data_IF_066551623421
#
_entry.id   IF_066551623421
#
_cell.length_a   1.000
_cell.length_b   1.000
_cell.length_c   1.000
_cell.angle_alpha   90.00
_cell.angle_beta   90.00
_cell.angle_gamma   90.00
#
_symmetry.space_group_name_H-M   'P 1'
#
loop_
_entity.id
_entity.type
_entity.pdbx_description
1 polymer ?
#
# COMPACT_ATOMS: atom_id res chain seq x y z
N UNK A 1 66.03 -19.19 -0.54
CA UNK A 1 66.44 -17.74 -0.01
C UNK A 1 66.14 -17.47 1.31
N UNK A 2 67.23 -17.15 2.32
CA UNK A 2 66.93 -17.01 3.60
C UNK A 2 66.27 -15.73 4.03
N UNK A 3 65.41 -15.67 5.56
CA UNK A 3 65.54 -15.13 6.69
C UNK A 3 65.00 -13.20 5.92
N UNK A 4 64.41 -12.75 7.21
CA UNK A 4 64.26 -12.52 8.69
C UNK A 4 63.84 -11.69 9.40
N UNK A 5 62.97 -11.77 10.31
CA UNK A 5 62.47 -10.74 11.17
C UNK A 5 63.22 -9.34 11.23
N UNK A 6 62.73 -8.44 11.35
CA UNK A 6 63.13 -7.20 12.54
C UNK A 6 61.73 -6.69 13.29
N UNK A 7 61.40 -6.78 14.57
CA UNK A 7 60.69 -5.65 15.65
C UNK A 7 61.85 -4.79 15.74
N UNK A 8 61.30 -3.80 16.20
CA UNK A 8 61.80 -2.32 17.20
C UNK A 8 61.00 -1.34 16.76
N UNK A 9 60.63 -0.26 17.57
CA UNK A 9 60.65 -0.09 19.24
C UNK A 9 59.58 0.31 19.26
N UNK A 10 59.21 0.40 20.77
CA UNK A 10 58.34 1.27 21.52
C UNK A 10 59.05 2.28 22.00
N UNK A 11 58.11 3.50 22.21
CA UNK A 11 58.64 4.95 23.09
C UNK A 11 56.99 5.65 22.72
N UNK A 12 56.54 6.08 24.38
CA UNK A 12 55.56 6.71 24.82
C UNK A 12 56.01 7.87 25.72
N UNK A 13 54.75 8.73 25.56
CA UNK A 13 54.67 10.07 26.30
C UNK A 13 54.67 11.20 25.47
N UNK A 14 53.48 11.63 25.77
CA UNK A 14 53.07 13.03 25.19
C UNK A 14 51.38 13.53 25.49
N UNK A 15 50.88 13.85 26.56
CA UNK A 15 49.90 13.80 27.13
C UNK A 15 49.73 15.18 26.77
N UNK A 16 48.58 15.75 26.05
CA UNK A 16 47.45 17.29 26.32
C UNK A 16 46.26 16.93 25.69
N UNK A 17 45.36 17.19 26.60
CA UNK A 17 43.56 16.78 26.40
C UNK A 17 43.66 18.11 25.41
N UNK A 18 41.76 17.59 24.43
CA UNK A 18 41.08 19.01 24.19
C UNK A 18 40.14 17.98 23.61
N UNK A 19 38.82 17.56 24.26
CA UNK A 19 37.09 17.81 24.08
C UNK A 19 36.56 16.98 22.61
N UNK A 20 36.33 15.80 22.92
CA UNK A 20 35.10 15.01 22.66
C UNK A 20 33.38 16.16 22.38
N UNK A 21 33.15 15.54 21.41
CA UNK A 21 31.97 14.39 21.70
C UNK A 21 31.78 13.56 20.23
N UNK A 22 31.99 11.69 20.83
CA UNK A 22 30.88 10.80 21.03
C UNK A 22 30.15 10.74 19.69
N UNK A 23 30.37 9.21 19.03
CA UNK A 23 29.71 8.61 18.19
C UNK A 23 28.10 8.73 18.73
N UNK A 24 27.10 8.53 18.26
CA UNK A 24 26.17 7.87 18.54
C UNK A 24 25.90 6.97 17.72
N UNK A 25 25.68 5.80 17.94
CA UNK A 25 25.01 4.65 16.78
C UNK A 25 23.78 4.62 16.53
N UNK A 26 22.90 4.37 15.79
CA UNK A 26 21.76 4.39 16.00
C UNK A 26 21.10 2.80 16.04
N UNK A 27 20.81 2.61 17.74
CA UNK A 27 19.99 1.36 18.24
C UNK A 27 18.92 1.65 18.27
N UNK A 28 17.69 1.61 18.07
CA UNK A 28 16.10 1.10 18.19
C UNK A 28 15.58 -0.05 17.48
N UNK A 29 15.56 -1.03 17.84
CA UNK A 29 14.47 -1.87 17.51
C UNK A 29 13.00 -2.00 18.61
N UNK A 30 12.58 -0.79 18.49
CA UNK A 30 11.61 -0.25 19.31
C UNK A 30 10.55 0.79 18.72
N UNK A 31 9.61 0.24 17.80
CA UNK A 31 8.48 1.17 17.60
C UNK A 31 7.58 0.43 16.85
N UNK A 32 7.41 -0.52 16.33
CA UNK A 32 6.47 -1.32 16.12
C UNK A 32 5.54 -1.62 17.49
N UNK A 33 6.29 -1.33 18.95
CA UNK A 33 5.14 -1.46 20.35
C UNK A 33 4.35 -0.55 20.00
N UNK A 34 4.02 1.00 19.42
CA UNK A 34 3.32 2.33 19.38
C UNK A 34 1.76 1.95 19.36
N UNK A 35 1.80 0.70 18.40
CA UNK A 35 0.34 0.46 17.40
C UNK A 35 -0.45 -0.07 18.96
N UNK A 36 0.34 -0.47 19.80
CA UNK A 36 -0.60 -1.12 20.81
C UNK A 36 -1.24 -0.79 21.86
N UNK A 37 -1.19 0.75 21.89
CA UNK A 37 -1.58 1.58 23.03
C UNK A 37 -2.52 2.55 23.20
N UNK A 38 -3.00 2.73 22.05
CA UNK A 38 -4.38 3.45 21.91
C UNK A 38 -6.14 3.04 21.43
N UNK A 39 -5.98 1.73 21.79
CA UNK A 39 -7.79 1.08 21.83
C UNK A 39 -8.46 0.98 22.90
N UNK A 40 -9.24 1.69 23.69
CA UNK A 40 -10.21 1.74 24.60
C UNK A 40 -11.46 1.03 23.66
N UNK A 41 -11.27 -0.76 24.79
CA UNK A 41 -12.25 -1.38 24.17
C UNK A 41 -13.66 -1.12 24.18
N UNK A 42 -13.81 -1.11 22.77
CA UNK A 42 -15.46 -0.82 22.74
C UNK A 42 -15.78 -2.32 21.74
N UNK A 43 -16.12 -3.07 22.71
CA UNK A 43 -16.50 -4.32 21.71
C UNK A 43 -18.21 -4.66 21.50
N UNK A 44 -18.90 -4.13 20.34
CA UNK A 44 -19.97 -4.22 20.28
C UNK A 44 -20.12 -5.46 18.58
N UNK A 45 -20.45 -6.32 19.92
CA UNK A 45 -21.17 -7.30 18.64
C UNK A 45 -22.21 -7.07 18.15
N UNK A 46 -22.59 -6.73 17.11
CA UNK A 46 -23.61 -7.04 16.47
C UNK A 46 -23.35 -7.52 14.83
N UNK A 47 -23.34 -8.79 14.71
CA UNK A 47 -23.58 -9.54 13.69
C UNK A 47 -24.87 -8.86 12.60
N UNK A 48 -24.83 -7.98 12.07
CA UNK A 48 -25.51 -7.76 11.47
C UNK A 48 -25.62 -8.23 9.53
N UNK A 49 -25.78 -9.65 9.26
CA UNK A 49 -25.95 -9.97 7.71
C UNK A 49 -26.44 -8.77 6.94
N UNK A 50 -25.41 -8.47 6.17
CA UNK A 50 -25.79 -7.57 5.01
C UNK A 50 -25.90 -8.62 3.71
N UNK A 51 -27.22 -8.64 3.44
CA UNK A 51 -27.61 -9.13 2.24
C UNK A 51 -27.09 -8.11 1.17
N UNK A 52 -26.28 -8.77 0.76
CA UNK A 52 -25.92 -8.08 -0.69
C UNK A 52 -26.82 -8.47 -1.54
N UNK A 53 -27.17 -7.24 -2.74
CA UNK A 53 -27.83 -8.10 -3.69
C UNK A 53 -27.55 -8.96 -4.85
N UNK A 54 -26.83 -9.73 -5.12
CA UNK A 54 -26.84 -10.82 -5.81
C UNK A 54 -27.72 -10.33 -7.40
N UNK A 55 -27.20 -9.43 -7.91
CA UNK A 55 -27.87 -9.41 -9.67
C UNK A 55 -26.37 -9.09 -10.15
N UNK A 56 -26.12 -10.38 -11.20
CA UNK A 56 -25.08 -10.36 -12.13
C UNK A 56 -24.94 -9.60 -13.29
N UNK A 57 -24.61 -8.43 -13.11
CA UNK A 57 -25.13 -7.48 -14.56
C UNK A 57 -23.92 -8.01 -15.33
N UNK A 58 -24.71 -8.74 -16.44
CA UNK A 58 -24.07 -9.01 -17.65
C UNK A 58 -23.59 -7.98 -19.23
N UNK A 59 -23.92 -6.69 -18.63
CA UNK A 59 -23.75 -5.69 -19.44
C UNK A 59 -22.70 -5.28 -19.43
N UNK A 60 -21.89 -5.58 -20.70
CA UNK A 60 -20.51 -4.39 -21.17
C UNK A 60 -20.44 -2.90 -20.75
N UNK A 61 -21.53 -2.76 -20.34
CA UNK A 61 -21.63 -0.92 -19.67
C UNK A 61 -21.91 -1.14 -18.49
N UNK A 62 -21.73 -1.92 -17.45
CA UNK A 62 -22.12 -2.08 -16.19
C UNK A 62 -21.15 -1.45 -15.00
N UNK A 63 -19.93 -2.08 -15.75
CA UNK A 63 -19.10 -2.77 -14.76
C UNK A 63 -17.45 -1.79 -14.67
N UNK A 64 -17.85 -0.62 -15.11
CA UNK A 64 -16.78 0.83 -14.91
C UNK A 64 -17.04 1.74 -13.72
N UNK A 65 -17.94 2.22 -13.04
CA UNK A 65 -18.60 2.90 -12.30
C UNK A 65 -17.61 3.02 -10.98
N UNK A 66 -17.73 3.89 -10.21
CA UNK A 66 -16.89 4.04 -9.13
C UNK A 66 -18.04 3.67 -7.54
N UNK A 67 -17.25 2.89 -7.21
CA UNK A 67 -17.76 2.23 -5.84
C UNK A 67 -17.15 2.51 -4.77
N UNK A 68 -17.64 2.84 -3.33
CA UNK A 68 -17.47 3.43 -2.41
C UNK A 68 -17.27 2.88 -0.87
N UNK A 69 -16.48 2.82 -0.28
CA UNK A 69 -15.95 1.89 1.20
C UNK A 69 -15.87 2.77 1.88
N UNK A 70 -16.27 2.47 3.42
CA UNK A 70 -15.46 3.28 4.62
C UNK A 70 -16.13 4.57 4.72
N UNK A 71 -16.30 5.51 3.50
CA UNK A 71 -16.85 6.85 4.13
C UNK A 71 -17.99 6.99 5.04
N UNK A 72 -17.67 8.07 5.63
CA UNK A 72 -18.76 8.69 6.66
C UNK A 72 -19.92 8.82 6.13
N UNK A 73 -20.81 8.53 7.01
CA UNK A 73 -22.36 9.04 6.00
C UNK A 73 -22.75 10.43 6.06
N UNK A 74 -22.11 10.67 6.74
CA UNK A 74 -22.08 12.74 7.00
C UNK A 74 -21.44 13.69 5.62
N UNK A 75 -20.58 12.62 5.01
CA UNK A 75 -19.88 13.11 4.07
C UNK A 75 -20.26 12.98 2.85
N UNK A 76 -20.50 14.26 1.72
CA UNK A 76 -20.27 14.04 0.12
C UNK A 76 -19.40 13.20 -0.19
N UNK A 77 -19.37 11.78 -0.76
CA UNK A 77 -18.31 11.07 -1.52
C UNK A 77 -17.95 11.85 -2.54
N UNK A 78 -16.42 11.54 -2.48
CA UNK A 78 -15.49 12.08 -3.55
C UNK A 78 -15.61 11.92 -4.65
N UNK A 79 -16.13 12.77 -5.67
CA UNK A 79 -16.23 12.11 -7.39
C UNK A 79 -15.46 12.57 -8.37
N UNK A 80 -14.54 11.69 -8.99
CA UNK A 80 -13.42 11.49 -10.20
C UNK A 80 -13.99 12.43 -10.80
N UNK A 81 -12.70 13.13 -11.57
CA UNK A 81 -13.60 14.77 -11.99
C UNK A 81 -13.33 13.66 -13.73
N UNK A 82 -13.83 14.78 -14.44
CA UNK A 82 -13.58 13.62 -16.22
C UNK A 82 -12.08 13.09 -16.77
N UNK A 83 -11.12 13.08 -15.59
CA UNK A 83 -9.70 12.65 -16.06
C UNK A 83 -9.72 11.52 -15.57
N UNK A 84 -10.36 11.28 -14.14
CA UNK A 84 -10.10 10.20 -13.09
C UNK A 84 -9.35 10.99 -11.93
N UNK A 85 -9.05 12.26 -11.80
CA UNK A 85 -8.47 12.76 -10.94
C UNK A 85 -9.71 13.07 -9.48
N UNK A 86 -8.96 12.81 -8.09
CA UNK A 86 -10.15 12.91 -7.35
C UNK A 86 -9.20 13.27 -6.17
N UNK A 87 -9.94 13.96 -4.96
CA UNK A 87 -9.35 13.99 -3.71
C UNK A 87 -9.71 13.04 -2.62
N UNK A 88 -9.14 12.32 -1.60
CA UNK A 88 -9.77 11.96 -0.74
C UNK A 88 -9.67 12.45 0.11
N UNK A 89 -10.57 13.12 1.22
CA UNK A 89 -10.55 13.62 2.66
C UNK A 89 -10.68 12.30 3.63
N UNK A 90 -8.80 12.34 4.12
CA UNK A 90 -9.28 11.13 5.27
C UNK A 90 -9.03 11.65 6.98
N UNK A 91 -9.97 10.75 7.58
CA UNK A 91 -10.17 11.49 8.59
C UNK A 91 -9.42 10.58 9.80
N UNK A 92 -8.40 10.73 10.59
CA UNK A 92 -7.86 9.37 12.03
C UNK A 92 -9.31 9.43 12.78
N UNK A 93 -9.12 8.13 13.17
CA UNK A 93 -8.12 6.79 13.07
C UNK A 93 -8.60 6.36 11.90
N UNK A 94 -8.17 5.90 11.00
CA UNK A 94 -8.50 4.76 9.80
C UNK A 94 -7.11 3.98 9.22
N UNK A 95 -7.26 2.96 9.04
CA UNK A 95 -6.29 1.46 8.52
C UNK A 95 -6.79 0.77 7.86
N UNK A 96 -5.91 0.24 7.07
CA UNK A 96 -5.92 -1.11 6.13
C UNK A 96 -4.71 -2.09 6.53
N UNK A 97 -5.39 -3.28 8.41
CA UNK A 97 -4.00 -3.42 8.49
C UNK A 97 -4.52 -5.11 9.13
N UNK A 98 -3.84 -6.21 9.07
CA UNK A 98 -4.10 -7.16 10.13
C UNK A 98 -3.32 -8.24 10.67
N UNK A 99 -2.52 -8.20 12.04
CA UNK A 99 -2.00 -9.03 12.80
C UNK A 99 -2.89 -9.52 13.32
N UNK A 100 -2.70 -10.75 14.10
CA UNK A 100 -3.04 -11.36 15.40
C UNK A 100 -3.51 -10.52 16.15
N UNK A 101 -5.03 -10.87 16.27
CA UNK A 101 -5.77 -9.74 17.28
C UNK A 101 -5.68 -8.76 17.03
N UNK A 102 -5.85 -8.45 15.83
CA UNK A 102 -5.90 -6.66 14.87
C UNK A 102 -6.62 -7.29 13.50
N UNK A 103 -7.94 -6.55 13.30
CA UNK A 103 -7.89 -6.43 11.96
C UNK A 103 -9.21 -5.04 11.21
N UNK A 104 -8.11 -4.58 10.76
CA UNK A 104 -8.28 -2.89 10.48
C UNK A 104 -8.61 -2.86 9.24
N UNK A 105 -10.32 -2.48 8.90
CA UNK A 105 -10.59 -2.61 7.41
C UNK A 105 -11.43 -1.58 7.30
N UNK A 106 -11.38 0.39 7.75
CA UNK A 106 -11.98 1.24 8.03
C UNK A 106 -11.60 2.25 7.51
N UNK A 107 -10.59 2.22 6.42
CA UNK A 107 -9.80 3.31 5.77
C UNK A 107 -11.01 3.92 4.32
N UNK A 108 -11.23 5.07 3.93
CA UNK A 108 -11.73 5.18 3.29
C UNK A 108 -11.11 4.58 1.51
N UNK A 109 -12.02 3.93 0.97
CA UNK A 109 -12.01 3.60 -0.55
C UNK A 109 -12.66 3.92 -1.58
N UNK A 110 -12.43 4.31 -2.88
CA UNK A 110 -13.01 4.43 -4.10
C UNK A 110 -12.19 3.82 -5.27
N UNK A 111 -13.12 2.75 -5.45
CA UNK A 111 -13.09 1.70 -6.44
C UNK A 111 -13.85 1.50 -7.52
N UNK A 112 -13.33 0.98 -8.53
CA UNK A 112 -14.31 -0.06 -9.37
C UNK A 112 -14.33 -1.33 -9.45
N UNK A 113 -15.40 -2.05 -9.71
CA UNK A 113 -15.21 -4.17 -10.01
C UNK A 113 -15.28 -4.50 -11.32
N UNK A 114 -14.13 -5.60 -10.83
CA UNK A 114 -13.92 -5.32 -12.49
C UNK A 114 -13.45 -7.52 -12.36
N UNK A 115 -13.98 -8.30 -13.07
CA UNK A 115 -13.79 -9.74 -13.23
C UNK A 115 -12.23 -10.01 -13.03
N UNK A 116 -11.88 -10.83 -12.63
CA UNK A 116 -10.57 -11.36 -12.03
C UNK A 116 -10.02 -11.53 -13.81
N UNK A 117 -10.78 -12.02 -14.66
CA UNK A 117 -10.46 -12.88 -15.66
C UNK A 117 -9.88 -11.04 -16.66
N UNK A 118 -10.36 -10.13 -16.73
CA UNK A 118 -10.52 -9.06 -17.04
C UNK A 118 -8.54 -8.07 -16.77
N UNK A 119 -8.83 -7.95 -15.60
CA UNK A 119 -7.38 -7.51 -14.97
C UNK A 119 -6.13 -7.81 -15.47
N UNK A 120 -5.88 -6.79 -16.33
CA UNK A 120 -4.36 -7.03 -17.09
C UNK A 120 -3.02 -5.99 -15.84
N UNK A 121 -3.92 -5.11 -15.69
CA UNK A 121 -2.53 -3.90 -14.77
C UNK A 121 -3.26 -2.72 -14.03
N UNK A 122 -3.00 -2.29 -13.24
CA UNK A 122 -3.41 -0.87 -12.54
C UNK A 122 -2.50 -0.37 -12.51
N UNK A 123 -2.81 1.52 -12.41
CA UNK A 123 -1.39 2.02 -12.33
C UNK A 123 -2.27 3.70 -11.01
N UNK A 124 -1.56 3.95 -10.79
CA UNK A 124 -2.48 5.69 -10.00
C UNK A 124 -1.16 6.76 -9.34
N UNK A 125 -0.66 7.20 -9.52
CA UNK A 125 -0.08 8.74 -8.89
C UNK A 125 -1.00 8.91 -7.35
N UNK A 126 -0.30 9.05 -6.01
CA UNK A 126 -0.85 9.56 -5.31
C UNK A 126 0.30 10.24 -4.76
N UNK A 127 -0.76 11.85 -3.94
CA UNK A 127 0.42 12.72 -3.57
C UNK A 127 -0.48 13.62 -2.40
N UNK A 128 0.34 13.87 -1.62
CA UNK A 128 -0.26 14.37 -0.01
C UNK A 128 0.92 15.34 0.72
N UNK A 129 0.15 16.06 1.28
CA UNK A 129 1.08 16.58 2.44
C UNK A 129 1.20 15.64 4.04
N UNK A 130 2.16 14.43 3.78
CA UNK A 130 2.10 13.18 4.92
C UNK A 130 2.79 14.05 5.76
N UNK A 131 2.30 13.66 6.92
CA UNK A 131 3.18 14.50 8.39
C UNK A 131 2.59 13.61 8.98
N UNK A 132 1.94 12.72 10.02
CA UNK A 132 1.59 12.27 10.67
C UNK A 132 2.31 10.72 10.39
N UNK A 133 2.58 10.44 11.56
CA UNK A 133 3.32 8.95 11.31
C UNK A 133 2.15 7.63 11.01
N UNK A 134 2.41 6.72 10.40
CA UNK A 134 1.57 5.75 9.44
C UNK A 134 0.43 7.01 7.91
N UNK A 135 0.43 7.73 7.94
CA UNK A 135 0.01 8.92 7.00
C UNK A 135 0.06 7.96 6.05
N UNK A 136 -0.63 7.56 4.70
CA UNK A 136 -0.76 6.43 3.78
C UNK A 136 -1.83 7.13 2.59
N UNK A 137 -1.68 6.50 1.49
CA UNK A 137 -2.23 6.91 0.46
C UNK A 137 -1.56 6.52 -1.02
N UNK A 138 -2.40 5.10 -1.72
CA UNK A 138 -2.15 4.29 -3.00
C UNK A 138 -3.07 3.52 -3.86
N UNK A 139 -2.87 2.65 -4.54
CA UNK A 139 -3.44 1.93 -5.13
C UNK A 139 -3.89 0.71 -3.95
N UNK A 140 -4.97 0.42 -3.55
CA UNK A 140 -5.81 -0.55 -3.26
C UNK A 140 -6.78 -1.84 -4.08
N UNK A 141 -6.42 -3.26 -3.77
CA UNK A 141 -7.01 -4.06 -4.74
C UNK A 141 -6.95 -5.31 -3.78
N UNK A 142 -8.88 -5.61 -3.54
CA UNK A 142 -9.32 -6.72 -2.95
C UNK A 142 -9.68 -7.52 -3.73
N UNK A 143 -8.70 -8.82 -3.18
CA UNK A 143 -9.32 -10.12 -3.77
C UNK A 143 -10.69 -10.96 -3.63
N UNK A 144 -11.23 -11.74 -4.26
CA UNK A 144 -12.57 -12.39 -3.34
C UNK A 144 -10.96 -14.02 -3.19
N UNK A 145 -12.58 -14.58 -2.30
CA UNK A 145 -12.38 -16.47 -1.84
C UNK A 145 -11.51 -16.75 -2.66
N UNK A 146 -10.73 -17.37 -2.38
CA UNK A 146 -9.90 -18.91 -3.46
C UNK A 146 -11.09 -19.63 -3.40
N UNK A 147 -11.13 -20.71 -4.77
CA UNK A 147 -12.19 -21.61 -4.72
C UNK A 147 -11.98 -22.62 -4.00
N UNK A 148 -10.89 -23.27 -4.26
CA UNK A 148 -10.80 -24.62 -3.53
C UNK A 148 -10.96 -24.73 -2.24
N UNK A 149 -10.36 -23.95 -1.01
CA UNK A 149 -10.08 -23.90 -0.20
C UNK A 149 -10.54 -22.38 0.44
N UNK A 150 -11.79 -22.04 0.91
CA UNK A 150 -12.15 -20.44 1.20
C UNK A 150 -11.74 -20.02 2.10
N UNK A 151 -10.79 -18.88 1.70
CA UNK A 151 -10.23 -17.98 2.81
C UNK A 151 -11.12 -17.36 3.84
N UNK A 152 -11.08 -17.47 5.13
CA UNK A 152 -11.89 -17.11 6.23
C UNK A 152 -12.05 -15.14 6.02
N UNK A 153 -10.99 -15.11 5.29
CA UNK A 153 -10.77 -13.48 5.40
C UNK A 153 -10.61 -12.40 4.37
N UNK A 154 -10.41 -11.55 4.23
CA UNK A 154 -10.49 -10.78 3.20
C UNK A 154 -8.97 -10.97 2.79
N UNK A 155 -8.72 -11.35 1.40
CA UNK A 155 -7.10 -10.88 0.84
C UNK A 155 -7.38 -9.32 0.15
N UNK A 156 -5.94 -8.72 0.49
CA UNK A 156 -6.04 -7.70 -0.33
C UNK A 156 -4.11 -7.95 -0.59
N UNK A 157 -3.77 -6.27 -1.45
CA UNK A 157 -2.66 -5.55 -1.50
C UNK A 157 -3.05 -4.30 -1.56
N UNK A 158 -2.24 -3.70 -0.52
CA UNK A 158 -2.58 -1.79 -0.79
C UNK A 158 -0.75 -1.57 -1.30
N UNK A 159 -0.71 -0.47 -2.03
CA UNK A 159 0.58 -0.10 -2.49
C UNK A 159 1.08 1.32 -2.77
N UNK A 160 1.79 2.33 -2.08
CA UNK A 160 1.69 3.55 -1.91
C UNK A 160 2.69 4.24 -1.55
N UNK A 161 2.00 5.35 -0.73
CA UNK A 161 2.98 6.42 0.01
C UNK A 161 2.30 5.56 1.29
N UNK A 162 3.45 5.88 2.61
CA UNK A 162 3.61 5.85 3.90
C UNK A 162 4.59 6.62 4.40
N UNK A 163 3.76 7.47 5.31
CA UNK A 163 4.83 8.01 6.39
C UNK A 163 5.41 7.56 7.48
N UNK A 164 7.02 7.17 7.12
CA UNK A 164 7.51 6.66 8.47
C UNK A 164 8.97 7.26 8.49
N UNK A 165 9.58 6.64 9.76
CA UNK A 165 10.71 8.11 10.23
C UNK A 165 10.86 9.36 9.28
N UNK A 166 9.52 10.00 9.54
CA UNK A 166 9.92 11.08 9.15
C UNK A 166 9.70 11.64 7.44
N UNK A 167 9.44 10.39 6.69
CA UNK A 167 9.60 10.65 5.88
C UNK A 167 8.49 9.79 4.77
N UNK A 168 8.30 10.07 3.00
CA UNK A 168 7.42 9.72 2.71
C UNK A 168 8.26 8.52 2.31
N UNK A 169 7.50 7.09 2.97
CA UNK A 169 8.07 5.50 1.94
C UNK A 169 7.08 5.56 0.76
N UNK A 170 7.62 4.45 -0.24
CA UNK A 170 7.21 3.67 -1.05
C UNK A 170 6.84 2.26 0.04
N UNK A 171 5.48 2.11 0.30
CA UNK A 171 5.03 0.78 1.37
C UNK A 171 4.04 0.27 0.11
N UNK A 172 4.47 -1.45 0.56
CA UNK A 172 3.49 -2.47 0.19
C UNK A 172 3.50 -3.27 1.14
N UNK A 173 1.78 -3.45 1.48
CA UNK A 173 1.25 -4.65 2.04
C UNK A 173 0.70 -5.16 1.37
N UNK A 174 1.16 -6.90 1.47
CA UNK A 174 0.56 -7.71 0.85
C UNK A 174 -0.20 -8.89 1.98
N UNK A 175 -1.53 -9.19 2.34
CA UNK A 175 -1.97 -9.68 2.70
C UNK A 175 -3.11 -10.78 2.60
N UNK A 176 -2.49 -11.89 2.89
CA UNK A 176 -3.17 -13.44 2.48
C UNK A 176 -4.08 -13.75 4.11
N UNK A 177 -3.15 -14.11 4.90
CA UNK A 177 -4.18 -14.32 6.22
C UNK A 177 -3.67 -13.53 7.37
N UNK A 178 -1.98 -12.93 6.99
CA UNK A 178 -1.42 -11.67 7.75
C UNK A 178 -0.62 -10.10 7.05
N UNK A 179 -1.42 -9.70 7.08
CA UNK A 179 -0.07 -8.24 6.51
C UNK A 179 1.41 -8.68 6.30
N UNK A 180 2.05 -9.05 5.17
CA UNK A 180 3.59 -9.07 5.38
C UNK A 180 3.45 -7.33 4.75
N UNK A 181 4.37 -6.56 5.19
CA UNK A 181 4.85 -5.11 4.99
C UNK A 181 6.57 -4.92 4.58
N UNK A 182 6.84 -4.07 3.41
CA UNK A 182 7.85 -3.75 3.26
C UNK A 182 7.85 -1.90 2.93
N UNK A 183 8.87 -1.14 3.32
CA UNK A 183 9.05 0.17 2.85
C UNK A 183 10.21 0.29 2.27
N UNK A 184 10.45 0.96 1.23
CA UNK A 184 11.29 1.78 0.51
C UNK A 184 11.81 2.96 0.61
N UNK A 185 13.09 3.75 0.51
CA UNK A 185 13.11 5.45 -0.21
C UNK A 185 12.51 5.64 -1.25
N UNK A 186 11.97 6.85 -1.64
CA UNK A 186 11.47 7.42 -2.64
C UNK A 186 12.77 7.82 -3.36
N UNK A 187 12.66 8.34 -4.89
CA UNK A 187 13.96 9.22 -5.28
C UNK A 187 13.57 10.28 -4.45
N UNK A 188 14.71 11.46 -4.68
CA UNK A 188 14.82 12.58 -4.16
C UNK A 188 14.09 13.82 -4.21
N UNK A 189 13.14 14.03 -5.90
CA UNK A 189 12.18 14.74 -6.23
C UNK A 189 10.96 14.42 -5.95
N UNK A 190 10.72 13.29 -5.86
CA UNK A 190 9.25 12.29 -5.09
C UNK A 190 9.30 12.50 -4.03
N UNK A 191 9.94 12.00 -2.95
CA UNK A 191 10.21 12.53 -1.76
C UNK A 191 10.01 13.96 -0.98
N UNK A 192 10.31 14.59 -1.89
CA UNK A 192 10.54 16.19 -1.89
C UNK A 192 9.02 16.49 -2.00
N UNK A 193 8.46 16.36 -3.10
CA UNK A 193 6.95 16.32 -3.71
C UNK A 193 5.68 15.58 -2.97
N UNK A 194 6.60 14.49 -1.99
CA UNK A 194 4.97 13.77 -1.31
C UNK A 194 4.35 12.73 -2.35
N UNK A 195 5.33 12.62 -3.51
CA UNK A 195 4.35 12.30 -4.65
C UNK A 195 4.89 10.53 -4.66
N UNK A 196 3.93 9.59 -5.55
CA UNK A 196 4.61 8.37 -6.14
C UNK A 196 3.35 8.45 -6.98
N UNK A 197 4.00 7.15 -8.09
CA UNK A 197 3.35 6.67 -9.11
C UNK A 197 3.64 4.96 -8.95
N UNK A 198 2.54 4.18 -8.38
CA UNK A 198 2.65 2.87 -8.61
C UNK A 198 1.96 2.18 -9.53
N UNK A 199 2.53 0.81 -10.42
CA UNK A 199 1.71 0.14 -11.03
C UNK A 199 1.58 -1.11 -10.60
N UNK A 200 0.68 -1.84 -10.58
CA UNK A 200 0.58 -3.41 -10.35
C UNK A 200 -0.19 -3.97 -11.50
N UNK A 201 0.66 -5.15 -11.73
CA UNK A 201 0.36 -6.04 -12.78
C UNK A 201 0.47 -7.28 -12.61
N UNK A 202 -0.75 -8.19 -13.47
CA UNK A 202 -0.78 -9.60 -13.52
C UNK A 202 0.10 -9.93 -14.01
N UNK A 203 0.67 -11.14 -14.09
CA UNK A 203 1.52 -12.48 -14.33
C UNK A 203 1.19 -11.96 -15.96
N UNK A 204 2.10 -12.72 -17.22
CA UNK A 204 1.74 -12.67 -18.44
C UNK A 204 3.19 -14.03 -18.15
N UNK A 205 2.57 -15.56 -18.28
CA UNK A 205 3.51 -16.67 -18.62
C UNK A 205 4.44 -16.50 -20.19
N UNK A 206 4.80 -17.09 -20.45
CA UNK A 206 5.62 -17.46 -21.90
C UNK A 206 5.10 -17.61 -22.96
N UNK A 207 4.04 -18.19 -22.75
CA UNK A 207 2.66 -18.53 -23.71
C UNK A 207 1.94 -18.00 -24.08
N UNK A 208 2.03 -16.55 -23.59
CA UNK A 208 0.67 -15.55 -23.55
C UNK A 208 -0.52 -15.68 -22.02
N UNK A 209 -0.37 -17.35 -21.41
CA UNK A 209 -1.40 -17.17 -20.35
C UNK A 209 -1.29 -16.30 -18.98
N UNK A 210 -2.34 -16.65 -18.92
CA UNK A 210 -2.43 -15.27 -16.92
C UNK A 210 -1.93 -16.25 -16.08
N UNK A 211 -1.01 -15.44 -15.24
CA UNK A 211 0.00 -16.17 -14.26
C UNK A 211 -0.86 -16.12 -13.24
N UNK A 212 -0.32 -16.76 -12.35
CA UNK A 212 -1.23 -16.38 -10.18
C UNK A 212 -0.47 -15.19 -9.76
N UNK A 213 1.02 -14.69 -10.41
CA UNK A 213 1.20 -13.59 -9.16
C UNK A 213 0.64 -12.19 -9.84
N UNK A 214 0.72 -11.47 -8.99
CA UNK A 214 0.94 -9.98 -8.96
C UNK A 214 1.94 -9.34 -8.49
N UNK A 215 2.98 -8.74 -9.41
CA UNK A 215 3.61 -7.98 -9.43
C UNK A 215 3.34 -6.05 -9.39
N UNK A 216 4.16 -5.38 -8.15
CA UNK A 216 3.95 -4.36 -7.96
C UNK A 216 5.34 -3.19 -8.21
N UNK A 217 5.66 -2.25 -9.02
CA UNK A 217 6.14 -1.65 -9.26
C UNK A 217 5.79 -0.28 -9.27
N UNK A 218 7.08 0.60 -8.82
CA UNK A 218 7.52 2.23 -8.73
C UNK A 218 7.82 2.39 -9.83
N UNK A 219 7.21 3.51 -9.91
CA UNK A 219 7.67 4.74 -11.85
C UNK A 219 8.35 5.59 -10.70
N UNK A 220 9.97 6.05 -10.98
CA UNK A 220 10.46 6.98 -10.84
C UNK A 220 10.10 8.04 -11.58
N UNK A 221 10.71 9.11 -11.27
CA UNK A 221 10.89 10.26 -11.81
C UNK A 221 11.15 10.93 -13.42
N UNK A 222 12.13 9.67 -13.34
CA UNK A 222 12.49 9.85 -14.86
C UNK A 222 11.90 8.25 -15.91
N UNK A 223 10.56 8.34 -15.45
CA UNK A 223 9.57 7.02 -16.46
C UNK A 223 9.96 5.83 -15.85
N UNK A 224 10.78 5.43 -15.25
CA UNK A 224 11.79 3.82 -15.20
C UNK A 224 10.94 3.18 -14.29
N UNK A 225 10.33 1.55 -14.21
CA UNK A 225 10.07 1.03 -13.56
C UNK A 225 10.61 0.04 -12.88
N UNK A 226 10.44 0.34 -11.57
CA UNK A 226 11.44 -0.84 -10.59
C UNK A 226 10.27 -1.70 -10.11
N UNK A 227 10.83 -2.57 -10.09
CA UNK A 227 10.29 -4.00 -9.68
C UNK A 227 10.74 -3.85 -8.05
N UNK A 228 9.25 -4.05 -7.52
CA UNK A 228 9.09 -3.78 -5.83
C UNK A 228 8.77 -5.35 -4.95
N UNK A 229 7.73 -5.61 -5.76
CA UNK A 229 6.99 -6.71 -5.15
C UNK A 229 6.29 -7.81 -5.66
N UNK A 230 6.91 -9.24 -5.64
CA UNK A 230 6.07 -10.24 -6.01
C UNK A 230 5.32 -10.62 -4.76
N UNK A 231 3.68 -11.04 -5.66
CA UNK A 231 3.04 -11.38 -4.55
C UNK A 231 2.32 -13.11 -5.34
N UNK A 232 3.15 -14.13 -5.42
CA UNK A 232 2.73 -15.39 -6.02
C UNK A 232 1.46 -15.72 -5.43
N UNK A 233 0.72 -15.24 -4.66
CA UNK A 233 -0.65 -15.81 -4.45
C UNK A 233 -1.98 -14.87 -5.19
N UNK A 234 -1.46 -13.78 -5.65
CA UNK A 234 -2.49 -12.81 -5.84
C UNK A 234 -3.55 -13.08 -6.29
N UNK A 235 -3.51 -13.99 -7.66
CA UNK A 235 -4.72 -14.90 -8.35
C UNK A 235 -4.30 -16.37 -8.54
N UNK A 236 -3.40 -17.05 -7.48
CA UNK A 236 -3.89 -18.27 -7.28
C UNK A 236 -5.10 -18.77 -6.54
N UNK A 237 -5.56 -19.63 -7.33
CA UNK A 237 -7.11 -20.09 -7.03
C UNK A 237 -8.57 -19.49 -6.88
N UNK A 238 -8.26 -18.67 -8.21
CA UNK A 238 -9.61 -17.13 -7.87
C UNK A 238 -10.49 -17.90 -8.80
N UNK A 239 -11.80 -17.79 -8.70
CA UNK A 239 -12.89 -17.40 -9.19
C UNK A 239 -12.29 -16.10 -10.24
N UNK A 240 -12.23 -16.74 -11.70
CA UNK A 240 -11.92 -16.07 -13.04
C UNK A 240 -13.21 -15.42 -13.30
N UNK A 241 -14.16 -15.54 -13.14
CA UNK A 241 -15.45 -15.14 -12.74
C UNK A 241 -15.85 -14.28 -12.04
N UNK A 242 -15.28 -14.51 -11.00
CA UNK A 242 -15.22 -13.43 -9.88
C UNK A 242 -14.75 -12.05 -9.67
N UNK A 243 -15.46 -10.91 -8.71
CA UNK A 243 -15.27 -9.84 -9.08
C UNK A 243 -13.90 -9.45 -7.99
N UNK A 244 -12.88 -8.21 -8.70
CA UNK A 244 -12.12 -7.93 -7.85
C UNK A 244 -12.61 -6.39 -7.46
N UNK A 245 -12.14 -5.80 -6.31
CA UNK A 245 -11.91 -4.16 -6.39
C UNK A 245 -10.15 -3.91 -6.67
N UNK A 246 -10.48 -2.97 -7.68
CA UNK A 246 -9.16 -2.23 -8.44
C UNK A 246 -9.80 -0.76 -7.72
N UNK A 247 -8.63 0.02 -6.80
CA UNK A 247 -8.92 1.30 -6.52
C UNK A 247 -7.68 2.22 -5.94
N UNK A 248 -8.32 3.28 -5.34
CA UNK A 248 -7.46 4.35 -4.49
C UNK A 248 -7.99 4.09 -2.91
N UNK A 249 -7.05 4.36 -2.01
CA UNK A 249 -7.59 4.20 -0.71
C UNK A 249 -6.35 5.08 0.28
N UNK A 250 -6.97 5.79 1.05
CA UNK A 250 -5.73 6.64 1.83
C UNK A 250 -6.48 6.47 3.84
N UNK A 251 -5.40 6.40 4.22
CA UNK A 251 -5.33 5.85 6.02
C UNK A 251 -4.29 6.90 6.58
N UNK A 252 -5.08 7.54 7.61
CA UNK A 252 -4.62 7.94 8.92
C UNK A 252 -4.83 7.62 10.18
N UNK A 253 -3.75 6.10 10.57
CA UNK A 253 -3.73 5.22 11.44
C UNK A 253 -3.65 6.01 13.07
N UNK A 254 -2.83 7.03 12.94
CA UNK A 254 -2.01 8.08 14.10
C UNK A 254 -2.75 9.29 14.57
N UNK A 255 -3.38 9.14 15.49
CA UNK A 255 -4.18 10.39 16.14
C UNK A 255 -3.48 11.79 15.96
N UNK A 256 -4.36 12.34 15.47
CA UNK A 256 -3.36 14.03 15.19
C UNK A 256 -4.36 14.89 15.48
N UNK A 257 -3.77 16.05 15.80
CA UNK A 257 -4.17 17.32 16.17
C UNK A 257 -4.84 18.18 14.16
N UNK A 258 -4.60 17.51 13.24
CA UNK A 258 -4.75 17.48 11.83
C UNK A 258 -6.08 17.05 11.52
N UNK A 259 -6.97 17.68 11.32
CA UNK A 259 -8.40 17.36 11.12
C UNK A 259 -8.59 16.36 10.29
N UNK A 260 -7.91 16.55 8.97
CA UNK A 260 -8.14 15.69 7.64
C UNK A 260 -6.84 15.54 7.09
N UNK A 261 -6.38 14.71 6.31
CA UNK A 261 -5.26 14.48 5.43
C UNK A 261 -6.00 14.31 4.14
N UNK A 262 -5.28 14.96 3.21
CA UNK A 262 -6.06 15.16 1.75
C UNK A 262 -5.39 14.58 0.86
N UNK A 263 -5.67 12.80 0.29
CA UNK A 263 -4.63 12.62 -0.51
C UNK A 263 -5.20 12.69 -2.15
N UNK A 264 -4.66 13.54 -2.59
CA UNK A 264 -4.43 13.48 -3.73
C UNK A 264 -4.46 11.97 -5.22
N UNK A 265 -5.44 11.73 -6.01
CA UNK A 265 -4.83 11.32 -6.97
C UNK A 265 -5.10 11.19 -8.58
N UNK A 266 -4.47 10.84 -9.18
CA UNK A 266 -4.00 11.00 -10.77
C UNK A 266 -3.46 10.32 -11.63
N UNK A 267 -4.42 10.43 -12.34
CA UNK A 267 -3.84 9.15 -13.60
C UNK A 267 -4.13 7.54 -13.00
N UNK A 268 -5.00 7.42 -12.41
CA UNK A 268 -5.90 5.81 -11.88
C UNK A 268 -6.08 5.57 -13.65
N UNK A 269 -5.47 4.29 -13.66
CA UNK A 269 -6.19 3.63 -14.73
C UNK A 269 -6.09 2.38 -14.26
N UNK A 270 -7.39 1.36 -15.05
CA UNK A 270 -7.41 0.29 -15.09
C UNK A 270 -6.69 -0.73 -16.61
N UNK A 271 -5.67 -1.33 -17.15
CA UNK A 271 -5.81 -1.90 -18.01
C UNK A 271 -6.39 -2.88 -18.03
N UNK A 272 -7.47 -4.04 -19.02
CA UNK A 272 -7.98 -4.99 -19.22
C UNK A 272 -7.41 -5.80 -20.04
N UNK A 273 -7.75 -6.72 -20.74
CA UNK A 273 -7.17 -7.78 -21.61
C UNK A 273 -7.95 -7.81 -22.98
N UNK A 274 -9.51 -7.35 -22.42
CA UNK A 274 -9.96 -7.12 -23.79
C UNK A 274 -9.77 -5.97 -24.47
N UNK A 275 -9.21 -4.99 -23.93
CA UNK A 275 -8.93 -3.69 -24.64
C UNK A 275 -9.93 -2.76 -24.74
N UNK A 276 -10.33 -2.21 -23.78
CA UNK A 276 -10.37 -0.79 -23.48
C UNK A 276 -9.70 0.10 -22.71
N UNK A 277 -9.05 1.40 -23.57
CA UNK A 277 -8.25 2.25 -22.83
C UNK A 277 -9.48 3.22 -22.72
N UNK A 278 -9.90 3.80 -21.19
CA UNK A 278 -10.60 5.21 -21.71
C UNK A 278 -9.75 6.40 -22.03
N UNK A 279 -10.33 6.58 -23.35
CA UNK A 279 -10.05 7.88 -24.11
C UNK A 279 -10.38 9.08 -23.32
#
# INVERSE_FOLDING_TARGET
MWLSIRHVGCAVVGLSALTSPSSSTPTNPIDLAKRDNNFGLQNNHHDHDYDLPTTPCYSRHCNMAFHYANFPSSTSLPKPDSKGDVTIPVTSITDIWRKPGIDSFNAPIIYKKIPISSFKSARVTATGAWKTLYDQGGLFLLFPSTKSTPTPKRRWVKAGIEFYDAKPRFSVVATDLWSDWSLRPLGAADEKAGKMTVVAEREVMPDGSKGPTLNVYLVNGDGTREYVRETSWGFWDLDEREEMWVGMAGAAPTESDVQVLDVKFSGFEIETWDGEAEE
#
